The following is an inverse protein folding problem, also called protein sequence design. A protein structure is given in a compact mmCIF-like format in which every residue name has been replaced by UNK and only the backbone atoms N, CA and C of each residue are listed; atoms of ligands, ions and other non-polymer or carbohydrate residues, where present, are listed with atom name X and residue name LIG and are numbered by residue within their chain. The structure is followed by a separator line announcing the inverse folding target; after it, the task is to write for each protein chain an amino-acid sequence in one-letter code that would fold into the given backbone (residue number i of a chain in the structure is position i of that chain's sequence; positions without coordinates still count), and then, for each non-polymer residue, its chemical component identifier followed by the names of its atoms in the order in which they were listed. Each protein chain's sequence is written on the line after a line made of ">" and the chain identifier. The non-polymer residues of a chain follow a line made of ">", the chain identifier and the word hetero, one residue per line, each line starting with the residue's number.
data_IF_055102475646
#
_entry.id   IF_055102475646
#
_cell.length_a   1.000
_cell.length_b   1.000
_cell.length_c   1.000
_cell.angle_alpha   90.00
_cell.angle_beta   90.00
_cell.angle_gamma   90.00
#
_symmetry.space_group_name_H-M   'P 1'
#
loop_
_entity.id
_entity.type
_entity.pdbx_description
1 polymer ?
#
# COMPACT_ATOMS: atom_id res chain seq x y z
N UNK A 1 -3.00 -23.46 10.24
CA UNK A 1 -1.69 -23.44 9.80
C UNK A 1 -1.56 -22.22 9.24
N UNK A 2 -0.61 -21.54 10.17
CA UNK A 2 -0.06 -20.08 9.95
C UNK A 2 1.23 -20.20 8.59
N UNK A 3 -0.07 -19.06 7.81
CA UNK A 3 0.94 -19.16 5.97
C UNK A 3 2.19 -17.70 6.21
N UNK A 4 2.90 -18.43 7.00
CA UNK A 4 4.14 -17.19 6.67
C UNK A 4 4.90 -17.26 5.70
N UNK A 5 4.11 -16.35 4.74
CA UNK A 5 4.94 -16.70 3.10
C UNK A 5 5.75 -15.14 3.55
N UNK A 6 7.22 -15.74 3.00
CA UNK A 6 8.48 -14.62 2.53
C UNK A 6 8.23 -13.33 3.43
N UNK A 7 8.02 -13.41 4.34
CA UNK A 7 8.30 -12.23 5.26
C UNK A 7 6.76 -11.30 5.83
N UNK A 8 6.00 -11.89 5.16
CA UNK A 8 4.49 -10.95 5.29
C UNK A 8 3.94 -11.65 6.63
N UNK A 9 3.49 -10.71 7.63
CA UNK A 9 3.04 -11.66 8.97
C UNK A 9 1.56 -10.95 8.87
N UNK A 10 0.66 -12.37 9.44
CA UNK A 10 -0.62 -12.55 9.38
C UNK A 10 -0.93 -12.37 10.53
N UNK A 11 -1.86 -10.97 11.29
CA UNK A 11 -2.24 -10.33 12.30
C UNK A 11 -3.75 -10.79 12.39
N UNK A 12 -4.08 -11.28 13.22
CA UNK A 12 -5.87 -11.99 13.24
C UNK A 12 -6.45 -10.61 14.43
N UNK A 13 -7.55 -9.78 14.31
CA UNK A 13 -7.95 -8.57 14.79
C UNK A 13 -8.54 -9.37 16.25
N UNK A 14 -8.05 -8.81 17.22
CA UNK A 14 -8.04 -9.81 18.76
C UNK A 14 -9.43 -8.93 19.31
N UNK A 15 -10.88 -9.71 18.75
CA UNK A 15 -11.82 -9.35 19.54
C UNK A 15 -12.58 -10.71 20.06
N UNK A 16 -12.86 -11.09 21.48
CA UNK A 16 -13.58 -11.48 22.20
C UNK A 16 -15.03 -11.67 21.39
N UNK A 17 -15.37 -12.29 20.70
CA UNK A 17 -16.85 -12.31 19.98
C UNK A 17 -16.73 -13.62 19.69
N UNK A 18 -17.38 -14.50 20.15
CA UNK A 18 -18.46 -15.68 19.87
C UNK A 18 -19.47 -15.61 18.36
N UNK A 19 -19.42 -16.33 17.39
CA UNK A 19 -20.02 -16.89 16.23
C UNK A 19 -19.09 -16.83 14.88
N UNK A 20 -19.41 -17.71 14.18
CA UNK A 20 -19.18 -18.35 12.81
C UNK A 20 -18.74 -17.03 11.73
N UNK A 21 -18.71 -16.10 11.61
CA UNK A 21 -18.12 -15.03 11.24
C UNK A 21 -16.91 -15.41 10.50
N UNK A 22 -16.51 -15.73 9.00
CA UNK A 22 -15.61 -15.85 8.44
C UNK A 22 -14.37 -14.59 8.62
N UNK A 23 -13.45 -15.47 9.49
CA UNK A 23 -12.11 -15.00 10.11
C UNK A 23 -11.14 -14.50 8.77
N UNK A 24 -11.41 -14.67 7.69
CA UNK A 24 -11.08 -14.53 6.54
C UNK A 24 -11.10 -12.92 6.67
N UNK A 25 -12.22 -12.35 6.74
CA UNK A 25 -12.86 -10.86 6.62
C UNK A 25 -11.94 -9.49 7.38
N UNK A 26 -11.86 -10.08 8.61
CA UNK A 26 -10.64 -9.23 9.44
C UNK A 26 -9.46 -9.62 9.63
N UNK A 27 -8.68 -10.27 8.89
CA UNK A 27 -7.13 -10.24 9.01
C UNK A 27 -6.54 -8.94 8.33
N UNK A 28 -5.49 -8.84 8.83
CA UNK A 28 -4.01 -7.53 8.35
C UNK A 28 -3.17 -8.25 8.00
N UNK A 29 -2.37 -7.80 7.04
CA UNK A 29 -1.38 -8.29 6.58
C UNK A 29 -0.26 -7.22 6.82
N UNK A 30 0.84 -7.69 7.20
CA UNK A 30 2.11 -6.59 7.81
C UNK A 30 3.52 -7.16 7.10
N UNK A 31 4.05 -6.30 6.61
CA UNK A 31 5.58 -6.28 5.81
C UNK A 31 6.48 -5.45 6.68
N UNK A 32 7.10 -5.75 7.82
CA UNK A 32 8.23 -4.55 8.51
C UNK A 32 8.52 -3.74 7.97
N UNK A 33 9.01 -2.65 8.28
CA UNK A 33 10.08 -1.61 7.63
C UNK A 33 11.48 -2.61 7.94
N UNK A 34 12.59 -2.06 7.05
CA UNK A 34 13.45 -2.04 7.63
C UNK A 34 14.33 -0.89 7.18
N UNK A 35 15.35 -0.50 6.97
CA UNK A 35 16.49 0.41 6.70
C UNK A 35 16.48 0.69 5.49
N UNK A 36 16.04 -0.28 4.67
CA UNK A 36 16.00 0.39 3.43
C UNK A 36 14.13 -0.06 2.77
N UNK A 37 13.51 -0.83 3.69
CA UNK A 37 12.48 -1.00 2.74
C UNK A 37 11.18 -0.78 3.70
N UNK A 38 9.73 -0.42 3.05
CA UNK A 38 9.10 0.67 3.75
C UNK A 38 7.99 -0.27 4.56
N UNK A 39 7.12 0.03 5.10
CA UNK A 39 6.26 -0.38 6.39
C UNK A 39 5.10 -0.88 5.37
N UNK A 40 4.72 -2.12 4.94
CA UNK A 40 3.59 -2.40 4.36
C UNK A 40 2.47 -3.13 5.54
N UNK A 41 1.25 -2.29 5.17
CA UNK A 41 0.22 -3.14 5.98
C UNK A 41 -1.45 -2.93 4.83
N UNK A 42 -2.28 -3.96 4.81
CA UNK A 42 -2.88 -4.22 4.02
C UNK A 42 -4.17 -4.89 5.56
N UNK A 43 -5.10 -4.10 5.08
CA UNK A 43 -6.57 -4.52 5.99
C UNK A 43 -7.63 -4.48 5.81
N UNK A 44 -7.88 -5.39 5.68
CA UNK A 44 -9.50 -6.76 5.15
C UNK A 44 -10.41 -5.89 5.62
N UNK A 45 -10.54 -5.53 6.73
CA UNK A 45 -12.16 -4.92 7.25
C UNK A 45 -12.05 -3.20 6.62
N UNK A 46 -10.56 -2.91 7.09
CA UNK A 46 -10.99 -0.94 6.56
C UNK A 46 -10.64 -1.03 4.84
N UNK A 47 -10.62 -2.00 4.06
CA UNK A 47 -10.33 -1.79 2.69
C UNK A 47 -9.38 -0.99 2.49
N UNK A 48 -8.44 -0.88 2.93
CA UNK A 48 -7.09 -0.22 3.21
C UNK A 48 -5.99 -0.40 2.96
N UNK A 49 -4.98 -0.43 2.10
CA UNK A 49 -3.45 -0.85 2.01
C UNK A 49 -2.97 0.54 2.39
N UNK A 50 -1.54 0.75 3.05
CA UNK A 50 -0.59 1.40 3.90
C UNK A 50 0.97 0.62 3.41
N UNK A 51 1.72 1.87 2.21
CA UNK A 51 2.79 1.60 2.22
C UNK A 51 3.53 3.07 2.65
N UNK A 52 4.57 2.62 3.81
CA UNK A 52 5.24 4.25 4.57
C UNK A 52 6.25 3.88 4.79
N UNK A 53 7.36 4.65 4.89
CA UNK A 53 8.35 4.50 5.40
C UNK A 53 9.49 4.72 4.20
N UNK A 54 10.77 4.64 4.27
CA UNK A 54 11.92 4.72 2.87
C UNK A 54 11.58 3.01 2.21
N UNK A 55 11.81 3.32 0.98
CA UNK A 55 11.64 2.60 -0.14
C UNK A 55 13.24 2.58 -0.98
N UNK A 56 14.18 2.41 -0.31
CA UNK A 56 15.27 1.85 -1.17
C UNK A 56 15.94 0.24 -1.20
N UNK A 57 15.37 -0.76 -1.44
CA UNK A 57 16.00 -2.22 -1.42
C UNK A 57 17.07 -2.01 -2.56
N UNK A 58 17.76 -2.97 -1.94
CA UNK A 58 18.57 -3.68 -2.82
C UNK A 58 18.33 -4.06 -4.09
N UNK A 59 17.14 -4.97 -4.04
CA UNK A 59 16.01 -5.20 -5.33
C UNK A 59 14.80 -5.31 -5.02
N UNK A 60 14.37 -3.97 -5.69
CA UNK A 60 13.16 -3.47 -5.55
C UNK A 60 11.67 -4.07 -5.82
N UNK A 61 11.78 -5.05 -7.00
CA UNK A 61 11.07 -5.59 -8.22
C UNK A 61 10.80 -6.77 -6.93
N UNK A 62 11.68 -7.56 -6.28
CA UNK A 62 11.26 -8.43 -5.54
C UNK A 62 10.72 -8.32 -4.14
N UNK A 63 10.99 -6.64 -3.85
CA UNK A 63 10.13 -6.21 -2.67
C UNK A 63 8.92 -6.04 -3.07
N UNK A 64 8.28 -5.62 -4.24
CA UNK A 64 6.85 -5.11 -4.58
C UNK A 64 6.16 -6.04 -5.31
N UNK A 65 6.66 -7.59 -5.49
CA UNK A 65 6.20 -8.74 -5.58
C UNK A 65 5.65 -9.39 -4.14
N UNK A 66 5.71 -8.94 -3.43
CA UNK A 66 5.69 -9.33 -2.03
C UNK A 66 3.84 -8.28 -1.80
N UNK A 67 3.87 -6.86 -2.49
CA UNK A 67 2.94 -5.97 -2.11
C UNK A 67 1.79 -6.16 -3.34
N UNK A 68 2.45 -7.25 -4.29
CA UNK A 68 1.51 -7.45 -5.22
C UNK A 68 0.80 -8.82 -4.57
N UNK A 69 1.16 -9.71 -4.30
CA UNK A 69 0.92 -10.77 -3.48
C UNK A 69 -0.59 -10.61 -2.79
N UNK A 70 -0.14 -9.62 -1.80
CA UNK A 70 -1.03 -9.00 -1.08
C UNK A 70 -2.42 -8.27 -1.83
N UNK A 71 -1.92 -7.77 -2.92
CA UNK A 71 -3.19 -7.35 -3.60
C UNK A 71 -3.82 -8.14 -4.29
N UNK A 72 -3.23 -8.99 -4.88
CA UNK A 72 -3.85 -10.27 -5.75
C UNK A 72 -4.75 -11.20 -4.45
N UNK A 73 -4.30 -11.10 -3.48
CA UNK A 73 -5.01 -12.14 -2.58
C UNK A 73 -6.37 -10.76 -1.66
N UNK A 74 -5.87 -10.02 -2.17
CA UNK A 74 -7.23 -9.00 -1.56
C UNK A 74 -8.14 -8.83 -3.11
N UNK A 75 -8.11 -8.71 -4.10
CA UNK A 75 -8.69 -8.77 -5.07
C UNK A 75 -9.58 -10.73 -5.36
N UNK A 76 -8.92 -11.70 -4.92
CA UNK A 76 -9.41 -12.90 -5.01
C UNK A 76 -10.62 -13.18 -3.68
N UNK A 77 -10.70 -12.45 -2.87
CA UNK A 77 -11.82 -12.40 -1.78
C UNK A 77 -12.97 -11.45 -2.30
N UNK A 78 -13.02 -11.39 -3.36
CA UNK A 78 -14.23 -10.68 -4.06
C UNK A 78 -14.72 -8.91 -2.98
N UNK A 79 -13.68 -8.23 -2.77
CA UNK A 79 -13.93 -7.05 -2.83
C UNK A 79 -13.79 -6.07 -3.79
N UNK A 80 -14.47 -4.96 -4.13
CA UNK A 80 -15.31 -4.03 -4.79
C UNK A 80 -14.57 -2.49 -4.73
N UNK A 81 -13.67 -2.30 -3.53
CA UNK A 81 -13.17 -1.13 -3.35
C UNK A 81 -12.21 -1.14 -2.77
N UNK A 82 -11.11 -0.37 -2.39
CA UNK A 82 -9.46 -0.39 -1.97
C UNK A 82 -9.24 1.27 -1.44
N UNK A 83 -8.84 1.45 -0.65
CA UNK A 83 -7.81 2.74 -0.36
C UNK A 83 -6.37 2.29 -0.35
N UNK A 84 -5.41 2.95 -1.17
CA UNK A 84 -4.41 2.89 -0.88
C UNK A 84 -3.76 4.22 -0.61
N UNK A 85 -2.97 3.96 0.82
CA UNK A 85 -2.00 4.90 0.99
C UNK A 85 -0.42 5.04 1.04
N UNK A 86 0.15 6.09 0.30
CA UNK A 86 1.30 6.26 0.07
C UNK A 86 1.83 7.24 0.84
N UNK A 87 2.67 7.01 2.17
CA UNK A 87 3.59 7.50 2.73
C UNK A 87 4.91 7.65 2.48
N UNK A 88 5.42 8.25 2.01
CA UNK A 88 7.10 7.55 1.56
C UNK A 88 8.03 8.95 2.37
N UNK A 89 8.95 8.63 2.65
CA UNK A 89 9.78 9.63 3.12
C UNK A 89 10.98 9.54 2.77
N UNK A 90 11.38 8.45 1.49
CA UNK A 90 11.88 8.73 0.35
C UNK A 90 11.83 7.41 -0.53
N UNK A 91 12.24 7.11 -1.53
CA UNK A 91 12.18 6.33 -2.51
C UNK A 91 13.72 6.35 -4.05
N UNK A 92 13.99 5.03 -3.92
CA UNK A 92 15.26 5.23 -5.15
C UNK A 92 14.50 5.07 -6.19
N UNK A 93 15.30 5.29 -7.56
CA UNK A 93 14.64 5.44 -9.09
C UNK A 93 14.12 3.46 -9.25
N UNK A 94 15.00 2.24 -8.28
CA UNK A 94 14.34 1.53 -9.04
C UNK A 94 12.59 1.10 -8.19
N UNK A 95 12.83 2.01 -6.74
CA UNK A 95 11.24 1.74 -5.96
C UNK A 95 10.23 2.86 -6.76
N UNK A 96 11.24 3.60 -7.45
CA UNK A 96 10.27 4.38 -8.25
C UNK A 96 9.40 3.59 -9.62
N UNK A 97 10.36 3.36 -10.22
CA UNK A 97 9.80 1.99 -11.13
C UNK A 97 8.89 1.15 -10.87
N UNK A 98 9.10 0.52 -10.12
CA UNK A 98 8.10 -0.69 -8.77
C UNK A 98 6.38 0.30 -8.36
N UNK A 99 6.64 1.38 -7.83
CA UNK A 99 5.52 2.51 -7.77
C UNK A 99 4.94 2.54 -9.01
N UNK A 100 5.54 2.69 -10.12
CA UNK A 100 4.64 3.18 -11.11
C UNK A 100 4.12 1.99 -12.33
N UNK A 101 4.75 0.82 -11.51
CA UNK A 101 4.10 -0.31 -12.19
C UNK A 101 2.65 -0.73 -11.44
N UNK A 102 2.87 -0.38 -9.76
CA UNK A 102 1.82 -0.83 -8.65
C UNK A 102 0.56 0.06 -9.08
N UNK A 103 0.96 1.49 -9.51
CA UNK A 103 0.22 2.40 -9.58
C UNK A 103 -0.79 2.23 -10.92
N UNK A 104 0.06 1.67 -12.12
CA UNK A 104 -0.70 1.02 -13.41
C UNK A 104 -1.83 -0.14 -12.89
N UNK A 105 -1.31 -0.71 -12.22
CA UNK A 105 -1.90 -1.91 -11.49
C UNK A 105 -3.75 -1.39 -11.23
N UNK A 106 -2.91 -0.05 -10.68
CA UNK A 106 -4.52 -0.20 -9.17
C UNK A 106 -5.47 0.95 -10.02
N UNK A 107 -4.60 1.23 -11.29
CA UNK A 107 -6.30 2.37 -12.31
C UNK A 107 -6.25 0.95 -12.94
N UNK A 108 -6.34 0.19 -14.07
CA UNK A 108 -6.47 -0.80 -14.32
C UNK A 108 -7.69 -1.79 -13.90
N UNK A 109 -7.30 -1.95 -12.19
CA UNK A 109 -8.32 -2.47 -11.64
C UNK A 109 -9.42 -1.31 -11.31
N UNK A 110 -8.93 -0.01 -11.23
CA UNK A 110 -10.20 0.86 -11.27
C UNK A 110 -11.28 0.56 -12.64
N UNK A 111 -10.70 0.83 -13.80
CA UNK A 111 -10.94 0.91 -15.31
C UNK A 111 -11.93 -0.50 -15.06
N UNK A 112 -11.79 -1.67 -14.63
CA UNK A 112 -12.01 -3.13 -14.42
C UNK A 112 -13.51 -3.13 -13.53
N UNK A 113 -13.87 -1.95 -12.94
CA UNK A 113 -15.17 -1.87 -11.70
C UNK A 113 -14.66 -1.93 -10.61
N UNK A 114 -13.68 -1.38 -10.23
CA UNK A 114 -13.05 -1.42 -8.91
C UNK A 114 -13.27 0.18 -8.57
N UNK A 115 -14.15 0.66 -6.92
CA UNK A 115 -13.59 1.36 -6.65
C UNK A 115 -12.61 2.17 -6.09
N UNK A 116 -11.07 2.31 -6.67
CA UNK A 116 -10.07 2.46 -6.02
C UNK A 116 -9.61 4.09 -5.87
N UNK A 117 -9.29 4.19 -4.23
CA UNK A 117 -8.88 5.70 -3.94
C UNK A 117 -7.56 5.59 -3.69
N UNK A 118 -6.45 6.43 -4.23
CA UNK A 118 -5.17 6.49 -3.92
C UNK A 118 -5.01 7.97 -3.09
N UNK A 119 -4.48 8.10 -2.17
CA UNK A 119 -3.73 9.04 -1.36
C UNK A 119 -2.68 8.66 -1.16
N UNK A 120 -1.81 9.94 -1.76
CA UNK A 120 -0.67 10.42 -1.24
C UNK A 120 -0.02 11.52 -0.70
N UNK A 121 0.42 11.16 0.00
CA UNK A 121 1.10 11.94 1.92
C UNK A 121 2.33 12.09 1.43
N UNK A 122 2.47 13.73 2.11
CA UNK A 122 4.02 14.16 1.21
C UNK A 122 4.15 15.14 3.07
N UNK A 123 5.37 15.63 3.52
CA UNK A 123 5.68 16.82 4.18
C UNK A 123 5.31 18.02 3.19
N UNK A 124 4.52 18.99 4.08
CA UNK A 124 4.12 19.98 3.80
C UNK A 124 5.58 20.92 2.73
N UNK A 125 6.76 20.95 3.65
CA UNK A 125 7.84 21.38 3.04
C UNK A 125 8.93 20.41 2.31
N UNK A 126 8.14 19.34 1.77
CA UNK A 126 8.93 18.62 0.36
C UNK A 126 8.58 18.75 -0.91
N UNK A 127 9.10 19.86 -1.32
CA UNK A 127 8.57 19.98 -2.92
C UNK A 127 8.64 18.89 -3.94
N UNK A 128 9.83 18.03 -3.43
CA UNK A 128 10.32 17.20 -4.63
C UNK A 128 9.25 15.77 -4.13
N UNK A 129 8.96 15.40 -3.16
CA UNK A 129 7.81 14.58 -2.64
C UNK A 129 6.41 14.74 -3.08
N UNK A 130 6.13 16.04 -3.10
CA UNK A 130 4.91 16.80 -3.96
C UNK A 130 4.84 16.13 -5.52
N UNK A 131 5.80 17.11 -6.09
CA UNK A 131 6.09 16.90 -7.64
C UNK A 131 5.99 15.56 -8.20
N UNK A 132 7.13 14.43 -7.30
CA UNK A 132 6.75 13.18 -7.22
C UNK A 132 5.48 12.48 -7.64
N UNK A 133 4.45 12.58 -6.57
CA UNK A 133 3.12 12.15 -6.60
C UNK A 133 2.13 12.95 -7.84
N UNK A 134 2.46 13.97 -8.28
CA UNK A 134 2.34 14.79 -9.31
C UNK A 134 2.84 14.19 -10.46
N UNK A 135 3.50 13.50 -10.68
CA UNK A 135 4.24 13.10 -11.48
C UNK A 135 3.94 11.48 -11.83
N UNK A 136 3.77 10.79 -10.73
CA UNK A 136 2.70 9.71 -10.68
C UNK A 136 1.52 9.65 -11.20
N UNK A 137 0.46 10.68 -10.83
CA UNK A 137 -0.35 10.76 -11.61
C UNK A 137 -0.53 11.44 -12.63
N UNK A 138 0.25 12.50 -13.22
CA UNK A 138 0.64 12.44 -14.57
C UNK A 138 0.60 11.18 -15.82
N UNK A 139 1.78 10.57 -15.14
CA UNK A 139 2.00 9.17 -15.92
C UNK A 139 1.19 8.31 -16.34
N UNK A 140 0.55 7.91 -15.08
CA UNK A 140 -0.37 6.45 -14.86
C UNK A 140 -2.30 7.17 -15.11
N UNK A 141 -1.75 8.53 -15.19
CA UNK A 141 -3.37 8.87 -15.27
C UNK A 141 -4.31 8.25 -14.36
N UNK A 142 -3.73 7.90 -13.05
CA UNK A 142 -4.41 7.80 -11.96
C UNK A 142 -4.77 8.93 -11.12
N UNK A 143 -6.36 9.10 -10.29
CA UNK A 143 -6.43 10.46 -9.54
C UNK A 143 -5.62 9.93 -8.35
N UNK A 144 -4.65 11.12 -7.93
CA UNK A 144 -3.94 10.58 -6.20
C UNK A 144 -4.45 11.69 -5.95
N UNK A 145 -5.06 11.34 -4.57
CA UNK A 145 -5.17 12.97 -3.84
C UNK A 145 -3.87 12.72 -3.10
N UNK A 146 -3.14 14.46 -3.63
CA UNK A 146 -2.57 14.55 -2.94
C UNK A 146 -2.56 15.66 -1.20
N UNK A 147 -1.94 15.22 -0.60
CA UNK A 147 -2.51 15.22 0.56
C UNK A 147 -1.08 15.99 1.82
N UNK A 148 -0.73 16.77 2.08
CA UNK A 148 -0.06 17.54 2.80
C UNK A 148 -0.07 17.15 4.66
N UNK A 149 1.09 16.65 4.86
CA UNK A 149 1.15 16.25 6.21
C UNK A 149 1.83 17.48 7.13
N UNK A 150 1.24 17.61 7.80
CA UNK A 150 2.17 18.42 8.64
C UNK A 150 3.33 17.72 10.06
N UNK A 151 4.68 17.75 9.83
CA UNK A 151 5.31 17.70 10.60
C UNK A 151 4.78 17.87 12.65
N UNK A 152 4.59 16.84 13.27
CA UNK A 152 4.34 16.96 14.39
C UNK A 152 5.55 18.00 15.04
N UNK A 153 4.81 18.92 15.28
CA UNK A 153 5.84 19.83 16.24
C UNK A 153 6.36 19.16 17.23
N UNK A 154 7.28 18.65 17.96
CA UNK A 154 7.72 18.42 18.28
C UNK A 154 8.22 19.83 19.49
#
# INVERSE_FOLDING_TARGET
>A
MSLAMDGIIAIPRNENLNTSIDQRRFRNYIIKATASTPFVALEMANRSLLIKGNSSPENPVEFYEKVDKLLAYYMAEGRNSLTVNFSLDYFNTGSARSLYVLMTQLKEHGENGMEVSVNWYYKINDEDMLLSGKNFSSYTQLDLKLIPTSPMKY
#
